data_IF_342540198999
#
_entry.id   IF_342540198999
#
_cell.length_a   1.000
_cell.length_b   1.000
_cell.length_c   1.000
_cell.angle_alpha   90.00
_cell.angle_beta   90.00
_cell.angle_gamma   90.00
#
_symmetry.space_group_name_H-M   'P 1'
#
loop_
_entity.id
_entity.type
_entity.pdbx_description
1 polymer ?
#
# COMPACT_ATOMS: atom_id res chain seq x y z
N UNK A 1 -14.80 -6.57 58.41
CA UNK A 1 -15.68 -5.06 57.68
C UNK A 1 -15.09 -4.71 56.33
N UNK A 2 -14.07 -5.39 55.95
CA UNK A 2 -13.24 -4.90 54.96
C UNK A 2 -13.56 -6.42 53.28
N UNK A 3 -14.37 -6.71 53.43
CA UNK A 3 -14.23 -8.18 51.99
C UNK A 3 -15.29 -7.64 51.20
N UNK A 4 -15.70 -6.42 51.11
CA UNK A 4 -17.13 -5.59 49.99
C UNK A 4 -16.20 -4.43 49.31
N UNK A 5 -14.59 -4.69 49.77
CA UNK A 5 -14.01 -3.61 49.43
C UNK A 5 -12.93 -4.58 48.12
N UNK A 6 -12.73 -5.48 48.76
CA UNK A 6 -11.52 -6.40 48.14
C UNK A 6 -11.88 -7.26 47.25
N UNK A 7 -13.68 -7.55 47.22
CA UNK A 7 -14.13 -8.20 46.27
C UNK A 7 -14.78 -6.93 44.92
N UNK A 8 -15.06 -6.09 45.01
CA UNK A 8 -14.70 -5.20 44.11
C UNK A 8 -13.96 -4.88 43.22
N UNK A 9 -12.60 -4.96 44.04
CA UNK A 9 -11.56 -4.20 43.05
C UNK A 9 -10.99 -5.50 42.47
N UNK A 10 -10.90 -6.54 43.14
CA UNK A 10 -11.15 -8.07 42.37
C UNK A 10 -11.95 -7.97 41.32
N UNK A 11 -12.98 -7.34 41.46
CA UNK A 11 -14.17 -7.45 40.33
C UNK A 11 -13.94 -6.28 38.87
N UNK A 12 -12.95 -5.22 39.23
CA UNK A 12 -12.73 -4.26 38.01
C UNK A 12 -11.55 -4.64 38.23
N UNK A 13 -10.48 -4.98 38.73
CA UNK A 13 -9.17 -5.80 37.38
C UNK A 13 -9.82 -7.23 37.05
N UNK A 14 -10.67 -7.57 37.68
CA UNK A 14 -10.94 -8.55 36.17
C UNK A 14 -12.43 -8.01 34.73
N UNK A 15 -12.62 -7.26 35.46
CA UNK A 15 -13.50 -6.79 34.00
C UNK A 15 -12.74 -6.11 32.94
N UNK A 16 -11.65 -5.25 33.89
CA UNK A 16 -10.83 -4.33 33.41
C UNK A 16 -9.52 -5.45 32.31
N UNK A 17 -9.17 -6.91 32.72
CA UNK A 17 -8.94 -7.41 31.96
C UNK A 17 -9.32 -8.45 30.96
N UNK A 18 -10.81 -8.82 31.38
CA UNK A 18 -11.76 -9.42 30.33
C UNK A 18 -12.49 -8.47 29.25
N UNK A 19 -12.06 -7.01 29.02
CA UNK A 19 -12.28 -6.08 28.54
C UNK A 19 -10.97 -5.61 27.35
N UNK A 20 -10.15 -5.99 27.90
CA UNK A 20 -8.60 -5.83 27.59
C UNK A 20 -8.51 -7.08 26.34
N UNK A 21 -9.17 -8.17 26.67
CA UNK A 21 -8.77 -9.50 25.82
C UNK A 21 -10.53 -9.39 25.09
N UNK A 22 -11.22 -8.52 25.08
CA UNK A 22 -12.28 -8.38 24.12
C UNK A 22 -11.75 -7.69 23.28
N UNK A 23 -10.62 -6.87 23.15
CA UNK A 23 -10.86 -5.80 22.08
C UNK A 23 -9.99 -6.64 21.42
N UNK A 24 -10.64 -6.90 19.58
CA UNK A 24 -9.69 -8.47 18.99
C UNK A 24 -8.06 -8.11 18.61
N UNK A 25 -7.62 -9.03 18.59
CA UNK A 25 -6.25 -8.83 18.70
C UNK A 25 -5.64 -8.81 17.28
N UNK A 26 -6.24 -8.81 16.30
CA UNK A 26 -6.18 -8.48 14.51
C UNK A 26 -6.36 -6.93 14.49
N UNK A 27 -6.66 -5.86 15.64
CA UNK A 27 -6.65 -4.72 15.72
C UNK A 27 -4.94 -4.12 15.88
N UNK A 28 -4.40 -4.94 16.41
CA UNK A 28 -3.00 -4.69 16.75
C UNK A 28 -2.13 -4.59 15.67
N UNK A 29 -1.64 -3.84 14.78
CA UNK A 29 -1.16 -2.83 13.63
C UNK A 29 0.26 -3.08 14.65
N UNK A 30 0.82 -3.90 15.64
CA UNK A 30 1.61 -4.52 15.74
C UNK A 30 2.62 -5.66 15.24
N UNK A 31 2.04 -6.11 14.77
CA UNK A 31 2.79 -7.30 14.06
C UNK A 31 3.89 -6.61 13.25
N UNK A 32 5.05 -7.33 13.08
CA UNK A 32 5.91 -6.89 12.57
C UNK A 32 6.23 -6.69 11.36
N UNK A 33 5.57 -8.31 10.25
CA UNK A 33 5.39 -8.06 8.91
C UNK A 33 3.89 -7.09 8.59
N UNK A 34 3.32 -6.30 9.43
CA UNK A 34 2.29 -5.83 8.71
C UNK A 34 2.30 -4.88 8.06
N UNK A 35 3.68 -3.99 8.26
CA UNK A 35 4.07 -2.72 8.03
C UNK A 35 5.01 -3.06 6.58
N UNK A 36 5.80 -4.17 6.73
CA UNK A 36 6.69 -4.35 5.05
C UNK A 36 5.28 -4.65 4.15
N UNK A 37 4.41 -5.68 4.91
CA UNK A 37 3.45 -6.33 3.70
C UNK A 37 2.37 -5.25 3.11
N UNK A 38 2.12 -4.30 3.83
CA UNK A 38 1.26 -3.11 3.79
C UNK A 38 2.08 -2.33 2.65
N UNK A 39 3.27 -1.95 3.22
CA UNK A 39 3.90 -0.85 2.19
C UNK A 39 4.00 -1.70 0.64
N UNK A 40 4.47 -3.17 0.76
CA UNK A 40 4.87 -3.49 -0.60
C UNK A 40 3.33 -3.70 -1.11
N UNK A 41 2.41 -3.94 -0.69
CA UNK A 41 1.21 -4.07 -1.70
C UNK A 41 0.20 -2.78 -1.78
N UNK A 42 0.58 -1.48 -1.34
CA UNK A 42 0.37 -0.43 -1.78
C UNK A 42 1.38 0.10 -2.58
N UNK A 43 2.55 -0.53 -2.77
CA UNK A 43 3.43 0.22 -4.15
C UNK A 43 2.95 -0.41 -5.36
N UNK A 44 2.26 -1.98 -5.14
CA UNK A 44 1.96 -2.67 -6.46
C UNK A 44 0.44 -2.20 -6.66
N UNK A 45 -0.19 -1.61 -5.94
CA UNK A 45 -1.71 -1.45 -5.94
C UNK A 45 -1.31 -0.21 -6.96
N UNK A 46 -0.35 0.74 -6.21
CA UNK A 46 -0.19 2.18 -6.89
C UNK A 46 0.29 2.13 -8.34
N UNK A 47 1.13 1.20 -8.80
CA UNK A 47 1.74 1.31 -9.88
C UNK A 47 0.10 0.97 -11.05
N UNK A 48 -0.68 -0.64 -10.25
CA UNK A 48 -1.62 -0.90 -11.44
C UNK A 48 -2.56 -0.03 -11.24
N UNK A 49 -3.22 0.85 -10.22
CA UNK A 49 -4.42 1.48 -10.22
C UNK A 49 -4.31 3.19 -10.95
N UNK A 50 -3.02 3.57 -10.07
CA UNK A 50 -3.27 5.02 -10.40
C UNK A 50 -3.31 5.68 -11.89
N UNK A 51 -2.13 4.68 -12.50
CA UNK A 51 -1.77 5.04 -14.04
C UNK A 51 -3.38 4.80 -14.88
N UNK A 52 -4.06 3.62 -14.26
CA UNK A 52 -4.98 3.44 -15.16
C UNK A 52 -5.98 4.45 -14.61
N UNK A 53 -6.26 4.76 -13.67
CA UNK A 53 -7.35 5.32 -13.37
C UNK A 53 -6.98 7.33 -13.82
N UNK A 54 -6.02 7.75 -13.74
CA UNK A 54 -5.50 9.01 -14.51
C UNK A 54 -5.62 9.02 -15.62
N UNK A 55 -5.03 7.98 -16.79
CA UNK A 55 -5.74 7.92 -17.79
C UNK A 55 -7.37 7.77 -18.08
N UNK A 56 -7.98 7.53 -17.66
CA UNK A 56 -9.46 6.77 -17.66
C UNK A 56 -9.98 9.02 -16.95
N UNK A 57 -9.76 9.12 -16.09
CA UNK A 57 -10.23 10.30 -15.71
C UNK A 57 -9.46 11.44 -16.78
N UNK A 58 -8.61 11.37 -17.11
CA UNK A 58 -8.10 12.45 -18.03
C UNK A 58 -8.67 12.35 -19.68
N UNK A 59 -8.59 11.37 -19.92
CA UNK A 59 -9.40 11.05 -21.12
C UNK A 59 -10.88 10.94 -20.79
N UNK A 60 -11.62 10.74 -20.34
CA UNK A 60 -13.17 11.19 -20.15
C UNK A 60 -13.30 12.70 -19.93
N UNK A 61 -12.42 13.25 -19.41
CA UNK A 61 -12.65 15.07 -19.06
C UNK A 61 -12.32 15.65 -20.58
N UNK A 62 -10.46 15.41 -20.75
CA UNK A 62 -9.96 15.92 -21.80
C UNK A 62 -9.72 15.35 -23.23
N UNK A 63 -10.28 14.43 -23.58
CA UNK A 63 -10.25 13.82 -24.59
C UNK A 63 -8.82 12.51 -24.69
N UNK A 64 -8.71 12.10 -25.75
CA UNK A 64 -7.98 11.07 -25.72
C UNK A 64 -6.53 11.85 -26.19
N UNK A 65 -6.74 12.84 -27.37
CA UNK A 65 -5.15 13.37 -27.49
C UNK A 65 -4.36 14.02 -26.50
N UNK A 66 -5.19 14.37 -25.55
CA UNK A 66 -4.64 15.05 -24.49
C UNK A 66 -4.31 14.29 -23.10
N UNK A 67 -4.93 12.95 -23.09
CA UNK A 67 -4.19 12.08 -22.64
C UNK A 67 -3.17 11.12 -22.70
N UNK A 68 -2.62 11.30 -24.00
CA UNK A 68 -0.84 10.96 -24.34
C UNK A 68 -0.46 12.03 -23.83
N UNK A 69 -0.65 13.16 -23.96
CA UNK A 69 0.20 14.36 -24.00
C UNK A 69 0.49 14.52 -22.48
N UNK A 70 -0.82 13.98 -21.71
CA UNK A 70 -0.72 14.25 -19.61
C UNK A 70 -0.27 13.52 -19.05
N UNK A 71 -0.33 11.87 -19.91
CA UNK A 71 0.55 10.74 -19.13
C UNK A 71 1.74 10.85 -18.96
N UNK A 72 2.71 11.29 -18.86
CA UNK A 72 3.81 11.23 -18.47
C UNK A 72 4.36 11.66 -16.98
N UNK A 73 3.07 12.77 -16.45
CA UNK A 73 2.83 13.47 -15.35
C UNK A 73 2.49 12.11 -14.24
N UNK A 74 2.17 11.38 -15.01
CA UNK A 74 1.66 9.68 -13.75
C UNK A 74 3.04 9.47 -13.05
N UNK A 75 4.40 9.64 -13.67
CA UNK A 75 5.70 9.53 -12.67
C UNK A 75 5.20 10.83 -11.62
N UNK A 76 4.83 11.69 -11.52
CA UNK A 76 4.70 12.83 -10.36
C UNK A 76 4.28 11.79 -9.34
N UNK A 77 3.52 10.99 -9.35
CA UNK A 77 3.34 9.59 -8.14
C UNK A 77 4.78 9.49 -7.40
N UNK A 78 5.58 9.06 -8.46
CA UNK A 78 6.95 8.54 -7.47
C UNK A 78 7.26 9.99 -6.91
N UNK A 79 7.63 10.78 -6.71
CA UNK A 79 7.32 11.87 -5.31
C UNK A 79 6.61 11.82 -4.28
N UNK A 80 5.64 11.24 -3.96
CA UNK A 80 5.21 10.28 -2.59
C UNK A 80 5.39 9.51 -1.77
N UNK A 81 6.37 8.36 -2.82
CA UNK A 81 6.76 7.69 -1.65
C UNK A 81 8.24 8.10 -1.77
N UNK A 82 9.00 8.83 -2.80
CA UNK A 82 10.39 9.55 -2.00
C UNK A 82 10.27 10.56 -1.18
N UNK A 83 9.07 11.23 -1.09
CA UNK A 83 8.56 12.19 0.11
C UNK A 83 8.45 11.90 1.04
N UNK A 84 8.20 10.19 1.43
CA UNK A 84 7.57 9.64 3.03
C UNK A 84 8.87 8.92 2.49
N UNK A 85 9.97 9.26 2.21
CA UNK A 85 11.20 8.45 2.54
C UNK A 85 12.32 9.00 3.54
N UNK A 86 11.85 10.59 3.74
CA UNK A 86 12.63 11.49 4.42
C UNK A 86 12.02 11.80 5.65
N UNK A 87 11.26 11.44 6.01
CA UNK A 87 10.45 11.37 8.11
C UNK A 87 11.12 9.70 8.08
N UNK A 88 11.41 9.94 9.53
CA UNK A 88 12.35 8.57 9.95
C UNK A 88 11.20 7.92 10.78
N UNK A 89 9.94 7.91 10.64
CA UNK A 89 8.65 7.22 10.94
C UNK A 89 8.32 6.29 9.75
N UNK A 90 8.17 6.76 8.63
CA UNK A 90 7.26 6.51 7.38
C UNK A 90 8.49 5.27 6.68
N UNK A 91 9.90 5.66 7.03
CA UNK A 91 11.18 5.32 5.85
C UNK A 91 10.85 3.53 5.91
N UNK A 92 10.33 2.57 7.11
CA UNK A 92 10.30 1.27 7.14
C UNK A 92 9.53 0.86 5.76
N UNK A 93 8.02 1.69 5.69
CA UNK A 93 6.96 1.43 4.79
C UNK A 93 7.63 1.60 3.69
N UNK A 94 8.00 3.16 3.32
CA UNK A 94 8.38 3.63 1.98
C UNK A 94 9.23 2.92 1.71
N UNK A 95 10.32 2.18 2.04
CA UNK A 95 11.34 1.19 1.25
C UNK A 95 10.41 0.30 0.94
N UNK A 96 9.46 0.00 1.50
CA UNK A 96 8.73 -1.75 1.13
C UNK A 96 7.71 -1.40 0.17
N UNK A 97 6.97 -0.49 0.32
CA UNK A 97 6.24 0.68 -0.82
C UNK A 97 7.40 0.64 -2.18
N UNK A 98 8.28 1.22 -1.99
CA UNK A 98 9.18 1.12 -3.71
C UNK A 98 9.45 0.07 -3.84
N UNK A 99 9.77 -0.86 -3.33
CA UNK A 99 10.28 -2.43 -3.44
C UNK A 99 9.13 -2.87 -4.34
N UNK A 100 7.73 -2.78 -4.09
CA UNK A 100 6.65 -3.60 -4.78
C UNK A 100 6.51 -2.67 -5.79
N UNK A 101 6.62 -1.06 -6.01
CA UNK A 101 6.57 -0.29 -7.22
C UNK A 101 7.28 -0.96 -8.00
N UNK A 102 8.89 -1.30 -7.55
CA UNK A 102 9.82 -1.81 -8.58
C UNK A 102 9.28 -2.80 -9.08
N UNK A 103 9.19 -3.74 -8.24
CA UNK A 103 8.92 -5.26 -8.71
C UNK A 103 7.90 -5.09 -9.53
N UNK A 104 6.85 -4.23 -9.10
CA UNK A 104 5.89 -4.62 -10.59
C UNK A 104 6.08 -4.04 -11.67
N UNK A 105 7.13 -3.01 -11.59
CA UNK A 105 7.71 -2.29 -12.97
C UNK A 105 8.86 -3.34 -14.02
N UNK A 106 9.05 -3.71 -12.72
CA UNK A 106 10.14 -4.72 -13.73
C UNK A 106 9.08 -6.29 -14.38
N UNK A 107 8.44 -6.52 -13.49
CA UNK A 107 7.78 -7.34 -14.30
C UNK A 107 6.55 -7.31 -15.02
N UNK A 108 5.98 -6.10 -14.99
CA UNK A 108 4.90 -5.54 -16.32
C UNK A 108 5.89 -5.31 -17.43
N UNK A 109 7.22 -4.55 -17.20
CA UNK A 109 7.80 -3.95 -18.20
C UNK A 109 8.64 -5.13 -18.89
N UNK A 110 8.89 -6.05 -18.22
CA UNK A 110 9.39 -7.44 -18.78
C UNK A 110 8.32 -8.58 -19.73
N UNK A 111 7.18 -9.13 -19.08
CA UNK A 111 6.36 -9.19 -20.10
C UNK A 111 6.22 -8.62 -21.30
N UNK A 112 5.99 -7.09 -21.01
CA UNK A 112 5.90 -6.01 -22.28
C UNK A 112 6.43 -6.12 -23.33
N UNK A 113 7.89 -6.65 -23.08
CA UNK A 113 8.70 -6.89 -23.94
C UNK A 113 9.04 -8.18 -24.34
N UNK A 114 8.77 -9.24 -23.89
CA UNK A 114 8.50 -10.58 -24.07
C UNK A 114 7.40 -10.74 -24.70
N UNK A 115 6.11 -10.11 -24.85
CA UNK A 115 4.92 -10.13 -25.46
C UNK A 115 5.37 -9.55 -26.93
N UNK A 116 6.24 -8.58 -26.70
CA UNK A 116 6.62 -7.46 -28.18
C UNK A 116 7.45 -8.32 -29.00
N UNK A 117 8.56 -8.60 -28.20
CA UNK A 117 9.21 -9.67 -29.19
C UNK A 117 8.71 -10.75 -29.51
N UNK A 118 7.85 -11.60 -28.86
CA UNK A 118 6.87 -12.63 -29.71
C UNK A 118 5.90 -12.14 -30.63
N UNK A 119 5.30 -11.21 -30.73
CA UNK A 119 4.92 -10.45 -31.94
C UNK A 119 5.85 -10.12 -32.76
N UNK A 120 6.91 -9.12 -32.83
CA UNK A 120 8.10 -8.99 -33.73
C UNK A 120 8.70 -10.39 -34.40
N UNK A 121 8.53 -11.51 -33.83
CA UNK A 121 9.08 -12.85 -34.49
C UNK A 121 8.20 -13.08 -35.30
N UNK A 122 6.87 -13.29 -34.60
CA UNK A 122 5.97 -14.02 -35.50
C UNK A 122 5.37 -13.29 -37.06
N UNK A 123 5.41 -12.23 -37.05
CA UNK A 123 4.97 -11.22 -37.90
C UNK A 123 6.05 -11.03 -39.08
N UNK A 124 7.64 -11.35 -38.88
CA UNK A 124 8.88 -11.43 -39.32
C UNK A 124 8.87 -13.02 -40.14
#
# INVERSE_FOLDING_TARGET
MNQGFEDRALADETDDAAERSRRPDWFHRGHPVFFPLAGFFTGMASIIVVPGLYAAVVKSIAGYERAEELFPFVLLLLVVPIAMLVPHHTRRFAKYMLLGMVATILVVGGVAAAVLWFLLKKDA
#
